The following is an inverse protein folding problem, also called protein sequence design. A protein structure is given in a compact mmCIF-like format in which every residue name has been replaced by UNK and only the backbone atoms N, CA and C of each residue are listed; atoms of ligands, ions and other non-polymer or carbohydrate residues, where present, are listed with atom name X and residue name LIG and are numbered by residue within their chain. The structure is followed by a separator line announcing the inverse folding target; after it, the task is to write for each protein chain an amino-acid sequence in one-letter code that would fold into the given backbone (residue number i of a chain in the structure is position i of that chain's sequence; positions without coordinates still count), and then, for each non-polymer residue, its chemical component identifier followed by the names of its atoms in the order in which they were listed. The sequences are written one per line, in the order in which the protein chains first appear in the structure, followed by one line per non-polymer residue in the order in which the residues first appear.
data_IF_120756100059
#
_entry.id   IF_120756100059
#
_cell.length_a   1.000
_cell.length_b   1.000
_cell.length_c   1.000
_cell.angle_alpha   90.00
_cell.angle_beta   90.00
_cell.angle_gamma   90.00
#
_symmetry.space_group_name_H-M   'P 1'
#
loop_
_entity.id
_entity.type
_entity.pdbx_description
1 polymer ?
#
# COMPACT_ATOMS: atom_id res chain seq x y z
N UNK A 1 -4.83 -9.85 -13.93
CA UNK A 1 -5.06 -8.56 -12.85
C UNK A 1 -5.65 -9.73 -11.76
N UNK A 2 -5.88 -9.11 -10.86
CA UNK A 2 -6.30 -9.57 -9.32
C UNK A 2 -7.89 -8.81 -9.19
N UNK A 3 -8.98 -9.67 -8.89
CA UNK A 3 -10.02 -9.08 -9.14
C UNK A 3 -10.60 -8.63 -7.95
N UNK A 4 -10.83 -7.56 -7.20
CA UNK A 4 -10.75 -6.64 -6.10
C UNK A 4 -9.52 -6.54 -5.06
N UNK A 5 -8.62 -6.40 -6.14
CA UNK A 5 -6.85 -6.03 -5.47
C UNK A 5 -6.99 -4.87 -4.49
N UNK A 6 -6.76 -4.76 -2.90
CA UNK A 6 -6.58 -4.20 -1.91
C UNK A 6 -5.16 -4.15 -1.81
N UNK A 7 -4.43 -2.82 -2.32
CA UNK A 7 -3.30 -2.21 -1.85
C UNK A 7 -3.05 -2.35 0.04
N UNK A 8 -2.70 -3.08 0.74
CA UNK A 8 -2.25 -2.29 1.93
C UNK A 8 -1.29 -1.83 2.31
N UNK A 9 -1.16 -0.60 2.84
CA UNK A 9 -0.21 0.74 3.35
C UNK A 9 0.46 0.09 3.94
N UNK A 10 1.82 0.47 4.44
CA UNK A 10 3.29 0.02 5.36
C UNK A 10 1.83 0.43 6.49
N UNK A 11 1.39 1.40 6.86
CA UNK A 11 1.13 1.83 8.05
C UNK A 11 -0.10 0.21 9.04
N UNK A 12 -0.56 -0.41 7.69
CA UNK A 12 -1.78 -0.92 8.18
C UNK A 12 -1.17 -2.22 8.48
N UNK A 13 -0.16 -3.02 7.27
CA UNK A 13 0.77 -3.96 7.67
C UNK A 13 1.33 -3.80 9.16
N UNK A 14 1.97 -2.76 9.55
CA UNK A 14 2.92 -2.88 10.48
C UNK A 14 1.90 -3.29 11.99
N UNK A 15 0.56 -2.86 11.52
CA UNK A 15 -0.09 -3.13 13.04
C UNK A 15 -0.72 -4.29 12.84
N UNK A 16 -0.81 -4.86 11.29
CA UNK A 16 -1.17 -6.50 11.24
C UNK A 16 0.15 -7.21 11.96
N UNK A 17 1.08 -6.81 11.63
CA UNK A 17 2.72 -7.52 12.25
C UNK A 17 2.59 -7.55 13.80
N UNK A 18 2.07 -6.69 14.49
CA UNK A 18 1.99 -6.31 15.67
C UNK A 18 0.65 -6.68 16.22
N UNK A 19 -0.28 -7.39 15.42
CA UNK A 19 -1.32 -8.23 16.11
C UNK A 19 -2.05 -6.96 16.69
N UNK A 20 -1.60 -6.18 15.89
CA UNK A 20 -3.27 -4.92 17.03
C UNK A 20 -4.69 -5.35 15.96
N UNK A 21 -5.57 -5.61 16.85
CA UNK A 21 -7.07 -6.50 17.10
C UNK A 21 -7.89 -6.06 15.35
N UNK A 22 -7.73 -4.75 15.17
CA UNK A 22 -8.51 -4.41 13.79
C UNK A 22 -7.81 -4.43 12.24
N UNK A 23 -6.59 -4.16 12.30
CA UNK A 23 -6.02 -4.48 11.41
C UNK A 23 -5.51 -5.96 11.01
N UNK A 24 -5.02 -7.05 11.81
CA UNK A 24 -5.29 -7.92 12.37
C UNK A 24 -6.27 -8.62 11.46
N UNK A 25 -7.05 -8.43 11.79
CA UNK A 25 -8.85 -9.09 11.32
C UNK A 25 -8.92 -9.02 9.93
N UNK A 26 -8.65 -7.66 9.42
CA UNK A 26 -9.09 -7.30 8.14
C UNK A 26 -8.14 -7.67 7.23
N UNK A 27 -6.73 -7.92 7.57
CA UNK A 27 -6.15 -8.36 6.57
C UNK A 27 -5.77 -9.27 6.96
N UNK A 28 -6.56 -10.68 7.82
CA UNK A 28 -6.49 -11.94 7.73
C UNK A 28 -7.56 -12.34 6.79
N UNK A 29 -8.95 -11.30 6.78
CA UNK A 29 -9.85 -11.73 5.72
C UNK A 29 -9.43 -11.54 4.23
N UNK A 30 -8.58 -10.36 4.07
CA UNK A 30 -8.00 -9.94 2.85
C UNK A 30 -7.05 -10.86 2.52
N UNK A 31 -6.43 -11.69 3.34
CA UNK A 31 -5.65 -12.61 2.76
C UNK A 31 -6.06 -14.00 2.10
N UNK A 32 -6.95 -14.34 3.19
CA UNK A 32 -7.78 -15.74 2.91
C UNK A 32 -8.65 -15.82 1.65
N UNK A 33 -9.19 -14.10 1.05
CA UNK A 33 -9.62 -13.86 -0.06
C UNK A 33 -8.50 -13.81 -1.58
N UNK A 34 -7.22 -13.50 -0.96
CA UNK A 34 -6.16 -13.21 -2.12
C UNK A 34 -6.58 -12.44 -2.58
N UNK A 35 -6.67 -11.55 -1.72
CA UNK A 35 -6.68 -9.89 -2.63
C UNK A 35 -5.94 -9.00 -2.07
N UNK A 36 -4.75 -9.48 -1.15
CA UNK A 36 -3.78 -8.39 -0.80
C UNK A 36 -2.68 -8.63 -2.06
N UNK A 37 -2.41 -7.39 -2.25
CA UNK A 37 -1.33 -6.71 -2.85
C UNK A 37 -0.82 -5.61 -2.70
N UNK A 38 1.35 -6.34 -2.70
CA UNK A 38 1.71 -5.58 -2.26
C UNK A 38 2.77 -5.04 -3.67
N UNK A 39 3.85 -3.71 -3.02
CA UNK A 39 4.41 -3.23 -3.93
C UNK A 39 5.80 -3.25 -3.32
N UNK A 40 7.08 -2.71 -4.30
CA UNK A 40 8.38 -2.92 -3.28
C UNK A 40 8.48 -1.75 -2.66
N UNK A 41 8.00 -0.48 -3.13
CA UNK A 41 8.02 0.44 -1.96
C UNK A 41 7.39 0.55 -0.46
N UNK A 42 7.21 -1.06 -0.71
CA UNK A 42 6.18 -0.91 0.95
C UNK A 42 6.74 -2.18 1.35
N UNK A 43 7.39 -2.98 0.45
CA UNK A 43 8.08 -3.86 0.89
C UNK A 43 9.66 -2.89 1.95
N UNK A 44 10.10 -2.43 0.98
CA UNK A 44 11.01 -1.42 1.38
C UNK A 44 10.93 -0.29 3.07
N UNK A 45 10.02 -0.18 2.95
CA UNK A 45 9.39 0.27 4.22
C UNK A 45 9.42 -0.62 5.38
N UNK A 46 8.51 -1.55 5.29
CA UNK A 46 8.57 -2.67 6.21
C UNK A 46 9.91 -3.18 6.67
N UNK A 47 10.92 -3.31 5.59
CA UNK A 47 11.85 -3.85 6.12
C UNK A 47 12.79 -2.81 6.55
N UNK A 48 12.54 -1.69 6.41
CA UNK A 48 13.41 -0.81 7.18
C UNK A 48 13.20 -0.36 8.31
N UNK A 49 11.89 -0.92 8.72
CA UNK A 49 11.42 -0.39 10.19
C UNK A 49 11.83 -1.83 11.19
N UNK A 50 12.48 -3.19 10.56
CA UNK A 50 13.00 -4.40 11.32
C UNK A 50 13.76 -4.29 12.53
N UNK A 51 13.41 -4.57 13.81
CA UNK A 51 14.21 -4.05 14.18
C UNK A 51 15.08 -5.56 15.17
N UNK A 52 14.12 -6.35 14.63
CA UNK A 52 14.85 -7.97 15.23
C UNK A 52 14.48 -8.91 13.90
N UNK A 53 15.38 -10.12 14.41
CA UNK A 53 15.95 -10.96 13.27
C UNK A 53 14.66 -12.24 12.85
N UNK A 54 14.04 -12.10 13.75
CA UNK A 54 12.71 -12.81 13.86
C UNK A 54 11.45 -12.37 12.63
N UNK A 55 11.57 -10.87 12.79
CA UNK A 55 10.70 -9.94 12.39
C UNK A 55 10.92 -10.28 10.62
N UNK A 56 11.70 -10.35 10.16
CA UNK A 56 12.35 -10.37 9.07
C UNK A 56 11.49 -11.53 8.37
N UNK A 57 11.53 -12.89 9.07
CA UNK A 57 10.47 -14.00 8.76
C UNK A 57 9.18 -13.96 8.62
N UNK A 58 8.65 -13.06 9.82
CA UNK A 58 7.22 -12.31 9.65
C UNK A 58 7.02 -12.03 8.92
N UNK A 59 7.74 -11.11 7.93
CA UNK A 59 7.63 -10.23 6.58
C UNK A 59 7.83 -11.34 5.47
N UNK A 60 8.43 -11.53 5.60
CA UNK A 60 8.84 -13.11 4.71
C UNK A 60 7.62 -13.82 4.08
N UNK A 61 7.20 -14.59 5.72
CA UNK A 61 5.96 -15.65 5.51
C UNK A 61 4.95 -15.02 4.78
N UNK A 62 3.95 -13.56 5.39
CA UNK A 62 3.49 -12.57 5.09
C UNK A 62 3.54 -12.40 3.47
N UNK A 63 4.75 -11.87 2.73
CA UNK A 63 4.85 -11.72 1.27
C UNK A 63 4.97 -13.09 0.48
N UNK A 64 4.60 -14.24 0.93
CA UNK A 64 4.44 -15.64 0.02
C UNK A 64 3.12 -15.68 -0.05
N UNK A 65 2.18 -15.16 0.35
CA UNK A 65 0.74 -15.02 0.04
C UNK A 65 0.42 -14.19 -0.82
N UNK A 66 0.74 -12.75 -0.90
CA UNK A 66 0.67 -11.82 -1.58
C UNK A 66 1.07 -11.66 -3.08
N UNK A 67 0.41 -10.85 -4.07
CA UNK A 67 0.98 -10.19 -5.62
C UNK A 67 1.60 -8.74 -4.82
N UNK A 68 3.12 -8.69 -5.94
CA UNK A 68 3.75 -7.67 -5.34
C UNK A 68 3.66 -6.68 -6.76
N UNK A 69 3.46 -5.89 -7.03
CA UNK A 69 3.29 -4.87 -7.99
C UNK A 69 4.61 -4.22 -8.29
N UNK A 70 5.04 -3.72 -9.52
CA UNK A 70 6.16 -2.95 -9.92
C UNK A 70 5.85 -1.63 -10.56
N UNK A 71 6.46 -0.73 -10.06
CA UNK A 71 6.14 0.38 -10.23
C UNK A 71 7.33 0.81 -11.42
N UNK A 72 6.34 0.82 -12.85
CA UNK A 72 6.84 0.81 -14.24
C UNK A 72 7.57 2.32 -14.09
N UNK A 73 8.77 2.55 -15.29
CA UNK A 73 8.98 3.96 -15.30
C UNK A 73 7.66 4.62 -16.11
N UNK A 74 6.66 4.22 -16.52
CA UNK A 74 5.68 5.15 -17.11
C UNK A 74 4.75 5.56 -16.04
N UNK A 75 4.74 4.72 -14.82
CA UNK A 75 3.97 4.67 -13.43
C UNK A 75 4.66 5.98 -12.96
N UNK A 76 6.13 6.12 -13.13
CA UNK A 76 6.75 6.57 -12.19
C UNK A 76 6.98 8.04 -12.66
N UNK A 77 6.38 8.09 -14.11
CA UNK A 77 6.28 9.61 -14.71
C UNK A 77 4.57 9.73 -14.12
N UNK A 78 3.68 9.19 -13.80
CA UNK A 78 2.37 9.56 -13.99
C UNK A 78 2.60 9.67 -12.27
N UNK A 79 3.63 9.20 -11.39
CA UNK A 79 3.48 9.52 -10.00
C UNK A 79 3.99 10.96 -9.71
N UNK A 80 4.97 11.55 -10.73
CA UNK A 80 5.57 13.02 -10.30
C UNK A 80 4.79 14.29 -11.29
N UNK A 81 3.76 13.51 -11.84
CA UNK A 81 2.48 14.38 -12.62
C UNK A 81 1.16 14.41 -11.46
N UNK A 82 1.26 13.55 -10.78
CA UNK A 82 0.33 13.55 -9.86
C UNK A 82 0.41 14.79 -8.51
N UNK A 83 1.61 14.26 -8.09
CA UNK A 83 2.54 14.89 -6.92
C UNK A 83 2.71 16.64 -7.40
N UNK A 84 2.95 17.20 -8.79
CA UNK A 84 3.04 18.25 -9.16
C UNK A 84 1.72 18.83 -8.88
N UNK A 85 0.56 18.27 -9.39
CA UNK A 85 -1.01 18.37 -9.50
C UNK A 85 -1.40 19.02 -8.28
N UNK A 86 -0.92 17.90 -7.47
CA UNK A 86 -1.48 17.95 -5.91
C UNK A 86 -0.74 18.77 -5.31
N UNK A 87 0.67 19.16 -5.47
CA UNK A 87 1.38 20.40 -4.80
C UNK A 87 0.50 21.64 -5.19
N UNK A 88 0.22 22.24 -6.72
CA UNK A 88 -0.63 23.21 -7.26
C UNK A 88 -1.77 23.45 -6.38
N UNK A 89 -2.08 22.02 -5.81
CA UNK A 89 -3.39 22.77 -5.33
C UNK A 89 -3.09 23.14 -3.39
N UNK A 90 -2.19 22.58 -3.10
CA UNK A 90 -1.65 23.35 -1.72
C UNK A 90 -1.53 21.93 -0.97
N UNK A 91 -1.43 20.74 -1.90
CA UNK A 91 -1.69 19.36 -0.99
C UNK A 91 0.08 18.45 -1.17
N UNK A 92 0.66 18.45 -0.13
CA UNK A 92 1.48 17.55 -0.65
C UNK A 92 2.03 16.33 0.11
N UNK A 93 2.35 15.43 -0.71
CA UNK A 93 2.20 13.96 -0.46
C UNK A 93 3.92 13.70 -0.62
N UNK A 94 4.69 12.91 0.10
CA UNK A 94 5.75 11.68 -0.11
C UNK A 94 5.65 11.36 -1.82
N UNK A 95 6.99 11.47 -2.04
CA UNK A 95 7.12 10.33 -4.17
C UNK A 95 6.37 8.84 -3.65
N UNK A 96 6.59 8.57 -2.74
CA UNK A 96 6.53 6.98 -2.57
C UNK A 96 4.97 7.00 -2.03
N UNK A 97 4.16 7.79 -1.82
CA UNK A 97 2.78 7.90 -1.54
C UNK A 97 1.74 7.98 -2.79
N UNK A 98 1.84 9.32 -3.74
CA UNK A 98 1.82 9.17 -4.88
C UNK A 98 2.09 8.09 -6.21
N UNK A 99 3.13 6.90 -5.55
CA UNK A 99 3.73 6.33 -6.83
C UNK A 99 2.58 4.90 -6.09
N UNK A 100 2.04 4.84 -5.32
CA UNK A 100 1.57 4.22 -4.28
C UNK A 100 -0.27 4.14 -5.14
N UNK A 101 -0.53 5.34 -4.83
CA UNK A 101 -1.96 5.81 -5.56
C UNK A 101 -1.82 5.75 -6.76
N UNK A 102 -0.64 6.04 -7.59
CA UNK A 102 -1.05 5.67 -9.02
C UNK A 102 -0.93 4.07 -9.79
N UNK A 103 -0.34 3.32 -8.54
CA UNK A 103 -0.53 1.80 -8.63
C UNK A 103 -1.90 1.36 -8.21
N UNK A 104 -2.15 1.54 -7.57
CA UNK A 104 -3.71 1.60 -6.92
C UNK A 104 -4.62 1.92 -8.36
N UNK A 105 -4.01 3.25 -8.89
CA UNK A 105 -5.49 3.98 -9.78
C UNK A 105 -5.23 2.84 -10.81
N UNK A 106 -3.85 3.10 -11.50
CA UNK A 106 -3.68 2.36 -12.82
C UNK A 106 -4.16 0.81 -13.19
N UNK A 107 -4.43 0.02 -11.41
CA UNK A 107 -4.77 -1.49 -11.42
C UNK A 107 -5.91 -1.39 -11.33
N UNK A 108 -7.22 -0.66 -11.08
CA UNK A 108 -8.06 -0.33 -10.29
C UNK A 108 -8.02 -1.22 -9.37
N UNK A 109 -7.20 -0.91 -8.09
CA UNK A 109 -7.44 -1.38 -6.80
C UNK A 109 -7.68 -0.30 -5.93
N UNK A 110 -8.18 -1.17 -4.41
CA UNK A 110 -8.64 -0.47 -3.48
C UNK A 110 -6.99 -0.09 -2.69
N UNK A 111 -7.32 0.94 -2.02
CA UNK A 111 -6.28 1.11 -0.99
C UNK A 111 -6.74 1.22 -0.01
N UNK A 112 -5.86 0.11 1.21
CA UNK A 112 -6.16 -0.21 2.69
C UNK A 112 -4.86 0.95 3.20
N UNK A 113 -5.25 1.85 3.94
CA UNK A 113 -4.33 3.28 4.55
C UNK A 113 -4.97 3.52 6.27
N UNK A 114 -4.18 4.01 7.10
CA UNK A 114 -4.34 4.64 8.08
C UNK A 114 -4.76 6.28 7.95
N UNK A 115 -3.51 6.44 6.66
CA UNK A 115 -2.92 7.93 6.78
C UNK A 115 -4.10 8.73 5.30
N UNK A 116 -4.65 9.40 6.14
CA UNK A 116 -6.34 10.38 5.58
C UNK A 116 -5.82 11.62 4.62
N UNK A 117 -4.12 11.45 4.45
CA UNK A 117 -3.83 12.43 3.16
C UNK A 117 -4.38 11.98 1.87
N UNK A 118 -4.15 10.34 1.89
CA UNK A 118 -4.86 9.83 0.38
C UNK A 118 -6.25 9.98 -0.23
N UNK A 119 -6.50 10.71 0.88
CA UNK A 119 -8.13 10.67 0.87
C UNK A 119 -8.39 12.41 -0.22
N UNK A 120 -7.66 13.07 -0.74
CA UNK A 120 -6.81 14.16 -1.30
C UNK A 120 -6.86 13.63 -2.60
N UNK A 121 -6.18 12.17 -3.24
CA UNK A 121 -5.99 11.95 -4.39
C UNK A 121 -7.27 11.36 -5.24
N UNK A 122 -7.42 12.37 -6.40
CA UNK A 122 -8.70 12.52 -7.22
C UNK A 122 -8.87 10.86 -7.73
N UNK A 123 -10.09 10.20 -7.52
CA UNK A 123 -10.81 8.82 -7.99
C UNK A 123 -10.03 7.91 -7.27
N UNK A 124 -9.03 7.85 -6.57
CA UNK A 124 -8.53 6.71 -5.76
C UNK A 124 -9.35 6.23 -4.54
N UNK A 125 -9.85 5.00 -4.56
CA UNK A 125 -10.89 4.25 -3.64
C UNK A 125 -9.65 3.81 -2.43
N UNK A 126 -10.87 4.06 -1.73
CA UNK A 126 -9.89 3.58 -0.43
C UNK A 126 -10.95 2.79 0.92
N UNK A 127 -9.95 1.75 1.15
CA UNK A 127 -11.33 0.96 1.33
C UNK A 127 -11.82 0.58 2.82
N UNK A 128 -12.96 0.48 2.81
CA UNK A 128 -13.10 1.19 4.27
C UNK A 128 -13.73 -0.36 5.19
N UNK A 129 -13.68 -0.12 6.37
CA UNK A 129 -13.63 -1.20 7.09
C UNK A 129 -15.19 -1.27 7.78
#
# INVERSE_FOLDING_TARGET
MIKDGVIVDTSVLIDFLKGIAKAATEVTKLLQANRVVTAGIIIAELMQGIGRVDEEDRIAELLSGVSVLEVSTPLWIEAGRLSSSLRRKGVTLPLTDTAIAVLALENNLTLYTFDKHFAQVPNLKIYKV
#
